data_IF_326500535990
#
_entry.id   IF_326500535990
#
_cell.length_a   1.000
_cell.length_b   1.000
_cell.length_c   1.000
_cell.angle_alpha   90.00
_cell.angle_beta   90.00
_cell.angle_gamma   90.00
#
_symmetry.space_group_name_H-M   'P 1'
#
loop_
_entity.id
_entity.type
_entity.pdbx_description
1 polymer ?
#
# COMPACT_ATOMS: atom_id res chain seq x y z
N UNK A 1 0.53 -49.03 72.95
CA UNK A 1 1.20 -48.40 72.20
C UNK A 1 0.18 -48.29 70.66
N UNK A 2 -0.89 -47.27 70.92
CA UNK A 2 -1.13 -46.97 69.64
C UNK A 2 -0.92 -45.89 68.45
N UNK A 3 -0.43 -46.82 67.34
CA UNK A 3 -0.03 -45.59 66.30
C UNK A 3 -1.05 -45.04 65.75
N UNK A 4 -1.66 -43.85 65.40
CA UNK A 4 -2.60 -43.31 64.43
C UNK A 4 -2.16 -43.12 63.06
N UNK A 5 -2.42 -43.62 62.38
CA UNK A 5 -2.21 -43.62 60.79
C UNK A 5 -3.24 -42.15 60.43
N UNK A 6 -2.43 -41.19 60.45
CA UNK A 6 -3.22 -40.45 59.44
C UNK A 6 -2.85 -40.60 57.60
N UNK A 7 -4.22 -40.72 56.90
CA UNK A 7 -4.33 -41.06 55.43
C UNK A 7 -4.31 -39.40 55.01
N UNK A 8 -4.05 -39.06 54.51
CA UNK A 8 -3.92 -38.00 53.94
C UNK A 8 -5.10 -38.23 52.25
N UNK A 9 -5.86 -38.34 51.84
CA UNK A 9 -6.56 -37.98 51.11
C UNK A 9 -6.40 -36.68 49.72
N UNK A 10 -5.51 -37.38 48.64
CA UNK A 10 -5.04 -36.12 47.78
C UNK A 10 -6.81 -35.57 47.01
N UNK A 11 -6.96 -34.22 47.29
CA UNK A 11 -7.99 -34.02 46.42
C UNK A 11 -7.52 -33.08 45.49
N UNK A 12 -7.96 -34.58 44.37
CA UNK A 12 -7.71 -34.48 42.78
C UNK A 12 -8.53 -33.59 42.00
N UNK A 13 -9.80 -33.05 42.83
CA UNK A 13 -11.02 -32.86 42.29
C UNK A 13 -10.71 -31.20 42.30
N UNK A 14 -9.77 -30.57 43.60
CA UNK A 14 -9.67 -29.21 43.32
C UNK A 14 -8.63 -28.90 42.16
N UNK A 15 -7.77 -29.27 41.89
CA UNK A 15 -6.61 -29.19 41.01
C UNK A 15 -7.83 -28.98 39.54
N UNK A 16 -8.43 -29.98 39.39
CA UNK A 16 -8.71 -29.90 37.97
C UNK A 16 -9.95 -29.00 37.79
N UNK A 17 -10.30 -28.72 38.60
CA UNK A 17 -11.85 -27.54 38.46
C UNK A 17 -10.90 -26.01 37.82
N UNK A 18 -10.02 -25.69 38.95
CA UNK A 18 -8.98 -24.61 38.75
C UNK A 18 -8.28 -24.26 37.05
N UNK A 19 -7.86 -25.63 36.77
CA UNK A 19 -7.08 -25.85 35.32
C UNK A 19 -8.65 -25.36 34.51
N UNK A 20 -9.19 -25.70 34.37
CA UNK A 20 -9.97 -25.28 33.38
C UNK A 20 -10.54 -24.29 33.40
N UNK A 21 -11.26 -23.80 34.76
CA UNK A 21 -11.40 -21.84 34.77
C UNK A 21 -10.17 -21.08 34.53
N UNK A 22 -8.65 -21.41 34.16
CA UNK A 22 -7.76 -20.31 34.31
C UNK A 22 -7.74 -20.85 32.18
N UNK A 23 -8.07 -21.94 32.08
CA UNK A 23 -7.84 -22.63 30.11
C UNK A 23 -9.31 -21.78 29.67
N UNK A 24 -10.47 -21.39 30.56
CA UNK A 24 -11.54 -20.54 30.04
C UNK A 24 -10.99 -18.87 30.06
N UNK A 25 -10.27 -18.82 30.97
CA UNK A 25 -10.50 -17.33 31.01
C UNK A 25 -9.46 -16.87 29.74
N UNK A 26 -8.26 -17.44 29.67
CA UNK A 26 -7.30 -17.34 28.43
C UNK A 26 -8.08 -17.44 26.73
N UNK A 27 -8.80 -17.86 26.92
CA UNK A 27 -9.55 -18.05 25.49
C UNK A 27 -10.55 -17.22 25.59
N UNK A 28 -10.92 -16.11 26.39
CA UNK A 28 -11.62 -15.13 26.29
C UNK A 28 -10.89 -13.45 25.79
N UNK A 29 -9.63 -13.62 25.71
CA UNK A 29 -8.57 -12.53 25.63
C UNK A 29 -8.67 -12.30 23.99
N UNK A 30 -8.80 -13.59 22.70
CA UNK A 30 -8.75 -12.84 21.66
C UNK A 30 -9.89 -12.67 21.02
N UNK A 31 -10.32 -11.18 20.99
CA UNK A 31 -11.21 -11.21 19.76
C UNK A 31 -10.91 -9.13 19.82
N UNK A 32 -10.34 -8.64 21.04
CA UNK A 32 -10.22 -7.38 19.99
C UNK A 32 -9.15 -6.32 19.15
N UNK A 33 -10.10 -7.15 17.88
CA UNK A 33 -9.22 -6.56 16.71
C UNK A 33 -9.83 -5.28 16.87
N UNK A 34 -8.97 -4.38 16.85
CA UNK A 34 -8.71 -3.07 16.76
C UNK A 34 -9.63 -2.75 15.32
N UNK A 35 -10.59 -2.92 14.80
CA UNK A 35 -10.98 -1.86 13.71
C UNK A 35 -10.44 -0.58 13.69
N UNK A 36 -9.96 -0.42 12.77
CA UNK A 36 -9.52 0.93 12.39
C UNK A 36 -10.86 2.03 11.93
N UNK A 37 -11.30 3.21 12.35
CA UNK A 37 -12.00 4.07 12.55
C UNK A 37 -12.84 3.97 10.86
N UNK A 38 -13.43 3.46 10.90
CA UNK A 38 -14.61 3.51 9.24
C UNK A 38 -14.46 4.43 9.18
N UNK A 39 -13.96 5.68 8.58
CA UNK A 39 -14.20 7.02 8.06
C UNK A 39 -15.58 6.64 6.98
N UNK A 40 -16.72 7.90 7.83
CA UNK A 40 -18.04 7.67 7.67
C UNK A 40 -18.15 7.68 5.99
N UNK A 41 -19.64 7.30 5.14
CA UNK A 41 -19.75 7.25 4.23
C UNK A 41 -19.14 8.62 3.24
N UNK A 42 -17.93 8.26 2.24
CA UNK A 42 -17.50 9.13 1.43
C UNK A 42 -18.29 9.34 0.42
N UNK A 43 -18.82 10.70 0.50
CA UNK A 43 -19.80 10.87 -0.71
C UNK A 43 -18.65 10.14 -2.32
N UNK A 44 -19.75 9.43 -3.38
CA UNK A 44 -19.40 9.22 -4.52
C UNK A 44 -18.74 10.25 -5.38
N UNK A 45 -17.35 10.05 -6.04
CA UNK A 45 -16.83 10.91 -6.80
C UNK A 45 -17.32 10.25 -8.66
N UNK A 46 -17.20 11.25 -9.49
CA UNK A 46 -18.07 11.32 -10.82
C UNK A 46 -17.28 12.21 -11.19
N UNK A 47 -16.55 12.37 -12.53
CA UNK A 47 -15.43 13.42 -12.93
C UNK A 47 -15.09 12.84 -14.30
N UNK A 48 -15.28 14.09 -15.38
CA UNK A 48 -14.52 14.30 -16.67
C UNK A 48 -12.92 14.55 -16.60
N UNK A 49 -12.18 14.04 -17.33
CA UNK A 49 -10.78 14.68 -17.08
C UNK A 49 -10.56 16.29 -17.63
N UNK A 50 -11.58 16.38 -18.37
CA UNK A 50 -11.42 17.83 -18.57
C UNK A 50 -12.00 19.05 -17.33
N UNK A 51 -12.42 18.71 -16.39
CA UNK A 51 -12.41 18.80 -15.30
C UNK A 51 -11.03 18.99 -14.23
N UNK A 52 -10.33 18.26 -14.39
CA UNK A 52 -9.14 18.02 -13.94
C UNK A 52 -7.78 19.28 -14.28
N UNK A 53 -7.51 19.81 -13.31
CA UNK A 53 -6.47 20.62 -13.33
C UNK A 53 -5.21 20.63 -12.57
N UNK A 54 -4.41 20.13 -12.80
CA UNK A 54 -2.98 19.52 -12.53
C UNK A 54 -2.57 20.11 -12.15
N UNK A 55 -2.37 20.43 -10.73
CA UNK A 55 -0.86 21.28 -10.39
C UNK A 55 0.74 21.21 -10.66
N UNK A 56 1.14 22.36 -10.65
CA UNK A 56 2.45 22.11 -10.87
C UNK A 56 3.41 21.23 -9.35
N UNK A 57 3.21 20.29 -9.60
CA UNK A 57 4.63 19.15 -8.76
C UNK A 57 5.38 19.60 -8.03
N UNK A 58 6.48 18.67 -7.18
CA UNK A 58 7.58 18.84 -6.50
C UNK A 58 8.48 17.64 -7.44
N UNK A 59 7.54 17.16 -7.79
CA UNK A 59 8.60 15.77 -8.91
C UNK A 59 9.04 16.41 -10.14
N UNK A 60 9.36 15.65 -10.96
CA UNK A 60 10.34 16.24 -12.35
C UNK A 60 9.56 17.20 -13.07
N UNK A 61 9.41 18.01 -13.38
CA UNK A 61 8.60 19.42 -14.16
C UNK A 61 7.88 19.14 -15.45
N UNK A 62 8.35 18.20 -16.10
CA UNK A 62 7.49 17.20 -17.44
C UNK A 62 6.11 16.69 -16.56
N UNK A 63 6.31 15.90 -15.08
CA UNK A 63 4.98 15.29 -14.58
C UNK A 63 4.21 16.14 -13.76
N UNK A 64 2.44 16.00 -14.22
CA UNK A 64 2.04 16.38 -13.26
C UNK A 64 1.08 15.51 -12.57
N UNK A 65 0.44 15.69 -11.51
CA UNK A 65 -0.18 14.87 -11.19
C UNK A 65 -1.10 15.80 -10.40
N UNK A 66 -2.46 14.63 -10.32
CA UNK A 66 -3.42 15.15 -9.32
C UNK A 66 -4.67 13.94 -8.29
N UNK A 67 -4.59 14.53 -7.21
CA UNK A 67 -5.47 13.14 -6.42
C UNK A 67 -6.50 12.93 -6.63
N UNK A 68 -7.06 12.22 -7.21
CA UNK A 68 -8.43 11.70 -7.02
C UNK A 68 -9.34 11.36 -6.09
N UNK A 69 -8.75 10.57 -5.25
CA UNK A 69 -9.26 9.59 -4.30
C UNK A 69 -8.01 9.32 -2.79
N UNK A 70 -8.50 9.33 -1.65
CA UNK A 70 -7.54 9.19 -0.99
C UNK A 70 -7.10 10.20 0.25
N UNK A 71 -5.85 10.20 0.83
CA UNK A 71 -4.76 11.22 1.25
C UNK A 71 -3.31 10.87 1.27
N UNK A 72 -2.63 11.56 0.30
CA UNK A 72 -1.18 10.59 0.23
C UNK A 72 -0.51 11.29 1.78
N UNK A 73 -0.84 11.68 2.46
CA UNK A 73 0.16 12.27 3.68
C UNK A 73 -0.36 10.49 4.54
N UNK A 74 -1.47 10.34 4.72
CA UNK A 74 -2.22 9.37 5.90
C UNK A 74 -2.53 8.17 5.31
N UNK A 75 -2.90 7.83 4.09
CA UNK A 75 -3.71 6.48 4.09
C UNK A 75 -3.30 6.01 2.15
N UNK A 76 -4.29 4.94 1.86
CA UNK A 76 -4.30 4.73 0.60
C UNK A 76 -4.83 5.78 -0.42
N UNK A 77 -4.17 6.20 -1.84
CA UNK A 77 -4.55 7.08 -2.53
C UNK A 77 -4.63 6.20 -4.06
N UNK A 78 -5.70 7.16 -4.81
CA UNK A 78 -5.38 7.06 -6.53
C UNK A 78 -5.82 8.15 -7.19
N UNK A 79 -5.09 8.42 -8.07
CA UNK A 79 -4.47 9.49 -9.00
C UNK A 79 -4.50 9.17 -10.23
N UNK A 80 -4.74 10.51 -10.86
CA UNK A 80 -4.48 10.82 -12.08
C UNK A 80 -3.08 11.18 -12.70
N UNK A 81 -2.19 11.04 -13.37
CA UNK A 81 -0.50 11.61 -13.58
C UNK A 81 -0.44 11.73 -15.18
N UNK A 82 0.01 12.97 -15.38
CA UNK A 82 0.10 13.03 -16.44
C UNK A 82 1.67 13.43 -17.07
N UNK A 83 2.36 13.06 -17.87
CA UNK A 83 3.96 12.99 -18.28
C UNK A 83 3.96 13.66 -19.80
N UNK A 84 4.67 14.92 -19.67
CA UNK A 84 4.75 15.32 -21.18
C UNK A 84 5.28 13.98 -21.90
N UNK A 85 5.41 14.28 -23.00
CA UNK A 85 6.10 13.93 -24.37
C UNK A 85 7.91 14.03 -23.83
N UNK A 86 8.18 12.64 -23.69
CA UNK A 86 10.20 12.16 -23.70
C UNK A 86 10.30 12.50 -22.16
N UNK A 87 9.19 12.88 -21.05
CA UNK A 87 9.36 12.84 -20.11
C UNK A 87 9.97 11.80 -19.02
N UNK A 88 11.37 11.82 -18.31
CA UNK A 88 11.84 10.89 -18.09
C UNK A 88 11.88 10.93 -16.46
N UNK A 89 11.09 9.81 -16.31
CA UNK A 89 11.05 9.89 -14.06
C UNK A 89 12.20 9.29 -13.82
N UNK A 90 13.45 9.45 -13.12
CA UNK A 90 14.78 8.61 -12.81
C UNK A 90 14.06 7.75 -11.91
N UNK A 91 15.16 6.46 -11.70
CA UNK A 91 15.41 5.74 -10.92
C UNK A 91 15.25 6.13 -9.42
N UNK A 92 14.06 5.33 -8.99
CA UNK A 92 13.55 5.98 -7.28
C UNK A 92 12.81 5.02 -6.76
N UNK A 93 12.26 4.92 -5.60
CA UNK A 93 11.42 4.18 -5.02
C UNK A 93 9.97 4.80 -4.14
N UNK A 94 9.08 4.00 -3.64
CA UNK A 94 8.38 4.45 -2.55
C UNK A 94 8.19 3.48 -1.40
N UNK A 95 8.14 3.69 -0.44
CA UNK A 95 7.71 2.58 0.65
C UNK A 95 6.10 1.89 0.64
N UNK A 96 5.57 2.85 -0.38
CA UNK A 96 3.79 2.57 -0.79
C UNK A 96 4.30 0.84 -1.71
N UNK A 97 3.47 0.56 -1.83
CA UNK A 97 3.27 -0.19 -3.25
C UNK A 97 2.33 0.82 -4.14
N UNK A 98 2.78 0.98 -5.72
CA UNK A 98 2.37 1.23 -6.75
C UNK A 98 2.10 0.82 -7.39
N UNK A 99 0.90 1.21 -8.10
CA UNK A 99 0.06 0.36 -9.42
C UNK A 99 -0.62 1.21 -10.55
N UNK A 100 0.36 0.92 -11.59
CA UNK A 100 0.23 1.99 -12.83
C UNK A 100 -0.92 1.47 -13.66
N UNK A 101 -1.63 2.15 -14.19
CA UNK A 101 -2.80 1.68 -15.34
C UNK A 101 -2.56 2.59 -16.64
N UNK A 102 -1.81 2.70 -17.89
CA UNK A 102 -1.86 3.10 -19.06
C UNK A 102 -3.20 4.08 -19.89
N UNK A 103 -3.59 4.36 -19.79
CA UNK A 103 -4.90 5.56 -20.06
C UNK A 103 -4.63 5.80 -21.85
N UNK A 104 -3.26 6.43 -21.90
CA UNK A 104 -3.26 6.79 -23.13
C UNK A 104 -1.44 7.73 -22.80
N UNK A 105 -1.35 7.63 -24.26
CA UNK A 105 0.24 7.20 -25.03
C UNK A 105 0.44 5.81 -24.57
N UNK A 106 1.83 6.17 -24.41
CA UNK A 106 3.20 4.85 -24.37
C UNK A 106 4.34 5.17 -23.37
N UNK A 107 4.66 4.09 -22.57
CA UNK A 107 5.57 4.12 -21.37
C UNK A 107 6.21 3.07 -21.50
N UNK A 108 7.30 3.59 -21.45
CA UNK A 108 8.51 2.46 -21.28
C UNK A 108 9.23 2.37 -19.74
N UNK A 109 8.91 1.60 -19.23
CA UNK A 109 8.70 1.58 -17.35
C UNK A 109 10.01 -0.09 -17.45
N UNK A 110 10.85 -0.23 -16.27
CA UNK A 110 11.22 -0.80 -15.94
C UNK A 110 11.27 -1.00 -14.15
N UNK A 111 11.95 -2.04 -13.90
CA UNK A 111 12.15 -1.80 -12.14
C UNK A 111 13.62 -3.03 -12.31
N UNK A 112 14.32 -3.05 -10.91
CA UNK A 112 15.52 -3.15 -11.08
C UNK A 112 15.56 -4.70 -10.67
N UNK A 113 16.03 -5.77 -11.94
CA UNK A 113 16.36 -6.72 -12.14
C UNK A 113 15.33 -7.88 -12.97
N UNK A 114 14.76 -6.63 -13.59
CA UNK A 114 13.53 -6.67 -14.80
C UNK A 114 14.14 -5.88 -15.87
N UNK A 115 13.50 -6.51 -17.09
CA UNK A 115 13.98 -5.59 -18.36
C UNK A 115 12.83 -4.26 -18.41
N UNK A 116 13.31 -3.45 -19.01
CA UNK A 116 12.42 -2.53 -19.89
C UNK A 116 11.09 -2.85 -20.50
N UNK A 117 10.09 -2.71 -20.04
CA UNK A 117 8.65 -2.78 -20.89
C UNK A 117 7.95 -1.93 -21.69
N UNK A 118 7.66 -1.77 -22.60
CA UNK A 118 6.90 -0.92 -23.20
C UNK A 118 5.46 -0.98 -23.11
N UNK A 119 4.29 0.16 -22.25
CA UNK A 119 3.28 -0.17 -21.89
C UNK A 119 2.34 0.65 -22.83
N UNK A 120 1.23 0.31 -23.85
CA UNK A 120 0.12 1.12 -24.19
C UNK A 120 -0.69 1.35 -23.63
N UNK A 121 -1.93 1.97 -23.81
CA UNK A 121 -3.14 1.71 -23.07
C UNK A 121 -3.56 0.61 -22.68
N UNK A 122 -4.29 0.21 -21.34
CA UNK A 122 -4.65 -0.63 -20.41
C UNK A 122 -3.47 -1.68 -20.30
N UNK A 123 -2.07 -0.86 -20.66
CA UNK A 123 -1.11 -1.71 -20.09
C UNK A 123 -0.76 -1.59 -18.69
N UNK A 124 -0.62 -2.69 -17.58
CA UNK A 124 -0.34 -2.36 -16.42
C UNK A 124 1.08 -2.51 -15.56
N UNK A 125 1.37 -1.90 -14.66
CA UNK A 125 2.40 -2.42 -13.78
C UNK A 125 2.57 -2.18 -12.14
N UNK A 126 2.91 -2.98 -11.75
CA UNK A 126 2.71 -2.88 -9.73
C UNK A 126 4.25 -3.27 -9.44
N UNK A 127 4.69 -2.00 -9.07
CA UNK A 127 6.26 -1.93 -8.46
C UNK A 127 5.68 -2.60 -6.65
N UNK A 128 6.62 -3.59 -6.30
CA UNK A 128 6.29 -3.43 -4.89
C UNK A 128 7.14 -2.36 -3.50
N UNK A 129 7.27 -3.04 -2.71
CA UNK A 129 7.43 -1.66 -2.01
C UNK A 129 8.81 -1.72 -2.15
N UNK A 130 9.38 -0.27 -1.83
CA UNK A 130 10.80 -0.49 -2.04
C UNK A 130 11.67 -0.87 -3.16
N UNK A 131 10.83 -1.24 -4.30
CA UNK A 131 11.64 -1.84 -5.29
C UNK A 131 12.15 -0.60 -6.41
N UNK A 132 13.26 -0.51 -6.57
CA UNK A 132 13.83 0.70 -7.36
C UNK A 132 13.10 0.45 -8.98
N UNK A 133 12.34 1.94 -9.03
CA UNK A 133 11.82 1.74 -10.56
C UNK A 133 11.94 2.88 -11.50
N UNK A 134 11.21 2.96 -12.64
CA UNK A 134 11.70 4.16 -13.44
C UNK A 134 10.52 4.33 -14.80
N UNK A 135 10.54 5.11 -15.04
CA UNK A 135 9.44 5.29 -16.83
C UNK A 135 9.83 6.57 -17.46
N UNK A 136 9.75 6.37 -18.97
CA UNK A 136 9.78 7.32 -19.64
C UNK A 136 8.51 7.36 -20.54
N UNK A 137 7.77 8.82 -20.82
CA UNK A 137 6.70 8.75 -21.76
C UNK A 137 7.37 8.53 -23.05
N UNK A 138 6.96 7.69 -23.99
CA UNK A 138 7.88 7.41 -25.20
C UNK A 138 6.84 8.02 -26.42
N UNK A 139 5.44 8.01 -26.02
CA UNK A 139 4.65 8.91 -27.17
C UNK A 139 5.22 9.96 -27.20
N UNK A 140 4.61 10.87 -28.57
CA UNK A 140 5.35 11.86 -29.53
C UNK A 140 3.68 12.53 -28.77
N UNK A 141 2.87 12.51 -27.86
CA UNK A 141 1.66 13.17 -27.00
C UNK A 141 2.08 12.93 -25.71
N UNK A 142 1.22 13.74 -24.94
CA UNK A 142 1.70 12.96 -23.22
C UNK A 142 0.72 12.05 -23.10
N UNK A 143 1.56 11.10 -22.04
CA UNK A 143 1.15 10.08 -21.71
C UNK A 143 0.03 10.21 -20.22
N UNK A 144 -0.83 9.41 -20.33
CA UNK A 144 -1.55 9.73 -19.32
C UNK A 144 -1.87 8.33 -18.43
N UNK A 145 -2.15 8.16 -16.93
CA UNK A 145 -2.09 7.35 -16.62
C UNK A 145 -2.57 7.74 -15.24
N UNK A 146 -3.26 6.24 -14.59
CA UNK A 146 -3.97 6.09 -13.25
C UNK A 146 -2.64 5.55 -12.20
N UNK A 147 -2.36 6.15 -11.00
CA UNK A 147 -1.08 5.90 -10.48
C UNK A 147 -2.61 5.45 -9.24
N UNK A 148 -1.88 4.37 -8.32
CA UNK A 148 -2.64 3.72 -6.90
C UNK A 148 -1.06 4.29 -6.13
N UNK A 149 -1.47 4.06 -4.92
CA UNK A 149 -0.56 3.82 -3.52
C UNK A 149 -1.30 3.02 -2.33
N UNK A 150 -0.90 1.97 -1.76
CA UNK A 150 -1.89 1.11 -0.75
C UNK A 150 -1.30 1.70 0.22
N UNK A 151 -1.16 3.07 0.99
CA UNK A 151 -0.36 3.57 2.02
C UNK A 151 0.27 5.34 1.45
N UNK A 152 0.60 5.66 2.67
CA UNK A 152 1.10 7.18 2.34
C UNK A 152 2.32 7.05 1.25
N UNK A 153 1.96 8.38 0.75
CA UNK A 153 3.04 8.62 -0.40
C UNK A 153 4.31 9.31 -0.12
N UNK A 154 5.63 8.67 -0.48
CA UNK A 154 7.14 9.06 -0.38
C UNK A 154 7.39 8.58 -2.01
N UNK A 155 8.48 9.51 -1.70
CA UNK A 155 9.29 8.76 -3.26
C UNK A 155 11.00 9.09 -2.24
N UNK A 156 11.35 8.40 -2.84
CA UNK A 156 12.84 8.55 -2.92
C UNK A 156 14.08 8.25 -3.94
N UNK A 157 14.74 8.94 -4.45
CA UNK A 157 15.33 9.40 -5.58
C UNK A 157 16.94 8.71 -5.25
N UNK A 158 17.14 7.68 -6.30
CA UNK A 158 18.52 6.90 -6.47
C UNK A 158 19.23 7.66 -7.06
N UNK A 159 20.59 7.84 -6.91
CA UNK A 159 21.47 8.28 -7.51
C UNK A 159 21.63 7.25 -8.69
N UNK A 160 22.23 7.60 -9.70
CA UNK A 160 22.55 7.01 -10.89
C UNK A 160 24.06 6.14 -10.54
N UNK A 161 23.72 5.07 -10.52
CA UNK A 161 24.98 4.28 -10.63
C UNK A 161 26.35 4.65 -11.22
N UNK A 162 27.29 5.34 -10.78
CA UNK A 162 28.71 5.93 -11.40
C UNK A 162 29.29 4.86 -12.49
#
# INVERSE_FOLDING_TARGET
>A
MHKLRITVESDRSVRTTCLFLVCWMLLLAVTLSAQAPESGPKSGIVRQLSEVKFPSGDGPACLQFFLENGDLKTGPSTAIMKAAPKCVVPTHYHTAEEQLIIVRGSVSTGMQGMPDTVLGPGGFAMMPRKQPHWFTCTAQEECLMFVTFDRPYDIVWLKPNK
#
